data_IF_845450914124
#
_entry.id   IF_845450914124
#
_cell.length_a   1.000
_cell.length_b   1.000
_cell.length_c   1.000
_cell.angle_alpha   90.00
_cell.angle_beta   90.00
_cell.angle_gamma   90.00
#
_symmetry.space_group_name_H-M   'P 1'
#
loop_
_entity.id
_entity.type
_entity.pdbx_description
1 polymer ?
#
# COMPACT_ATOMS: atom_id res chain seq x y z
N UNK A 1 -3.96 10.22 2.36
CA UNK A 1 -5.80 10.48 2.36
C UNK A 1 -6.82 9.91 1.42
N UNK A 2 -6.39 10.09 0.12
CA UNK A 2 -6.94 9.47 -1.00
C UNK A 2 -7.96 8.22 -0.59
N UNK A 3 -6.78 6.92 -0.37
CA UNK A 3 -7.60 5.54 -0.32
C UNK A 3 -8.11 5.70 1.08
N UNK A 4 -7.99 6.20 2.34
CA UNK A 4 -8.63 6.65 3.32
C UNK A 4 -10.39 7.09 3.26
N UNK A 5 -10.33 8.17 2.15
CA UNK A 5 -11.54 8.49 2.09
C UNK A 5 -12.42 7.70 1.13
N UNK A 6 -11.26 6.71 -0.11
CA UNK A 6 -12.17 5.84 -0.75
C UNK A 6 -12.82 4.95 0.08
N UNK A 7 -11.92 4.24 0.94
CA UNK A 7 -12.55 3.35 1.71
C UNK A 7 -14.20 3.51 3.06
N UNK A 8 -13.58 4.58 3.65
CA UNK A 8 -14.62 4.89 4.46
C UNK A 8 -15.80 5.91 3.59
N UNK A 9 -15.83 6.39 2.38
CA UNK A 9 -16.99 5.93 1.13
C UNK A 9 -17.94 4.93 0.69
N UNK A 10 -18.79 5.69 0.63
CA UNK A 10 -19.74 4.76 -0.33
C UNK A 10 -18.63 3.83 -1.86
N UNK A 11 -17.97 4.37 -2.03
CA UNK A 11 -17.32 3.84 -3.05
C UNK A 11 -16.56 2.50 -2.29
N UNK A 12 -16.21 2.24 -1.39
CA UNK A 12 -15.85 1.50 -0.67
C UNK A 12 -16.60 0.13 -0.09
N UNK A 13 -17.62 0.08 -0.55
CA UNK A 13 -18.67 -0.98 -0.36
C UNK A 13 -18.86 -1.70 -1.68
N UNK A 14 -18.30 -1.21 -2.82
CA UNK A 14 -17.92 -1.94 -4.25
C UNK A 14 -17.19 -2.90 -4.04
N UNK A 15 -17.99 -4.16 -4.59
CA UNK A 15 -16.97 -5.68 -4.82
C UNK A 15 -16.05 -5.45 -5.89
N UNK A 16 -15.20 -5.25 -5.50
CA UNK A 16 -14.10 -5.64 -6.92
C UNK A 16 -14.09 -7.03 -7.82
N UNK A 17 -15.23 -7.36 -8.65
CA UNK A 17 -15.42 -8.06 -9.13
C UNK A 17 -17.22 -8.08 -9.54
N UNK A 18 -17.83 -9.47 -9.98
CA UNK A 18 -19.50 -9.44 -10.24
C UNK A 18 -20.33 -8.98 -8.86
N UNK A 19 -21.47 -8.16 -8.97
CA UNK A 19 -21.95 -7.57 -7.57
C UNK A 19 -22.38 -9.24 -7.00
N UNK A 20 -22.68 -9.91 -7.43
CA UNK A 20 -22.67 -11.24 -6.67
C UNK A 20 -21.73 -12.44 -6.21
N UNK A 21 -20.27 -11.72 -6.43
CA UNK A 21 -18.71 -12.53 -6.28
C UNK A 21 -18.89 -12.73 -5.05
N UNK A 22 -18.10 -13.63 -4.61
CA UNK A 22 -17.77 -13.96 -3.26
C UNK A 22 -16.49 -14.12 -2.85
N UNK A 23 -15.63 -13.86 -1.84
CA UNK A 23 -14.50 -13.51 -1.78
C UNK A 23 -13.39 -15.34 -2.12
N UNK A 24 -12.65 -15.58 -2.91
CA UNK A 24 -11.69 -17.09 -3.04
C UNK A 24 -11.13 -17.56 -1.77
N UNK A 25 -10.69 -16.74 -1.32
CA UNK A 25 -10.25 -16.92 -0.08
C UNK A 25 -10.34 -16.21 1.33
N UNK A 26 -10.80 -16.89 2.05
CA UNK A 26 -10.66 -16.46 3.73
C UNK A 26 -10.50 -15.32 3.97
N UNK A 27 -10.94 -14.07 5.16
CA UNK A 27 -9.50 -13.30 5.25
C UNK A 27 -8.19 -13.82 5.91
N UNK A 28 -8.15 -14.38 6.69
CA UNK A 28 -7.09 -15.28 7.15
C UNK A 28 -6.06 -15.46 6.07
N UNK A 29 -6.46 -16.61 5.35
CA UNK A 29 -6.17 -16.44 4.30
C UNK A 29 -4.94 -15.35 3.39
N UNK A 30 -6.29 -14.63 3.13
CA UNK A 30 -6.19 -13.58 2.24
C UNK A 30 -5.05 -12.52 2.69
N UNK A 31 -5.29 -12.09 4.33
CA UNK A 31 -4.01 -11.09 5.10
C UNK A 31 -3.13 -12.17 5.09
N UNK A 32 -2.32 -13.04 4.80
CA UNK A 32 -1.05 -13.90 5.35
C UNK A 32 -0.41 -13.78 4.13
N UNK A 33 -1.28 -13.76 2.77
CA UNK A 33 -0.60 -13.20 1.78
C UNK A 33 -0.43 -12.34 1.18
N UNK A 34 -0.81 -11.65 1.92
CA UNK A 34 -0.63 -9.91 1.47
C UNK A 34 1.35 -9.69 2.39
N UNK A 35 0.95 -10.53 3.41
CA UNK A 35 2.23 -10.06 4.35
C UNK A 35 3.51 -10.69 3.72
N UNK A 36 3.21 -12.07 3.37
CA UNK A 36 4.40 -13.10 2.54
C UNK A 36 4.60 -12.62 0.73
N UNK A 37 3.37 -11.94 0.18
CA UNK A 37 3.87 -11.22 -1.31
C UNK A 37 4.39 -10.11 -0.95
N UNK A 38 4.25 -9.23 -0.41
CA UNK A 38 4.42 -7.83 -0.42
C UNK A 38 5.97 -7.19 0.00
N UNK A 39 6.17 -7.49 1.06
CA UNK A 39 7.10 -6.19 2.18
C UNK A 39 7.85 -7.19 3.47
N UNK A 40 7.83 -8.57 3.58
CA UNK A 40 8.70 -9.48 4.79
C UNK A 40 10.01 -8.94 4.74
N UNK A 41 10.52 -9.45 3.57
CA UNK A 41 12.55 -9.27 3.70
C UNK A 41 12.34 -7.38 3.93
N UNK A 42 11.90 -7.05 3.34
CA UNK A 42 12.03 -5.37 3.49
C UNK A 42 11.94 -4.95 4.58
N UNK A 43 10.87 -5.25 5.55
CA UNK A 43 10.84 -4.87 6.64
C UNK A 43 11.68 -5.44 7.44
N UNK A 44 11.98 -6.83 7.71
CA UNK A 44 13.06 -7.61 8.44
C UNK A 44 14.28 -6.52 8.51
N UNK A 45 14.71 -6.08 7.33
CA UNK A 45 16.11 -5.56 6.99
C UNK A 45 15.91 -4.17 7.21
N UNK A 46 14.94 -3.28 6.41
CA UNK A 46 14.69 -2.01 6.90
C UNK A 46 14.29 -1.75 8.07
N UNK A 47 13.29 -1.94 9.01
CA UNK A 47 13.10 -1.67 10.47
C UNK A 47 14.28 -1.82 11.69
N UNK A 48 15.33 -2.29 11.16
CA UNK A 48 16.32 -1.91 12.09
C UNK A 48 17.43 -0.95 11.77
N UNK A 49 17.59 -1.15 10.43
CA UNK A 49 18.72 -0.12 9.54
C UNK A 49 18.13 0.76 9.59
N UNK A 50 17.22 1.20 8.98
CA UNK A 50 16.57 2.73 8.94
C UNK A 50 16.92 3.32 10.40
N UNK A 51 16.18 3.21 11.19
CA UNK A 51 16.24 3.74 12.63
C UNK A 51 17.26 4.17 12.92
N UNK A 52 18.49 2.98 13.09
CA UNK A 52 20.06 3.19 13.52
C UNK A 52 20.24 4.42 12.50
N UNK A 53 20.36 4.28 11.24
CA UNK A 53 21.15 5.19 10.18
C UNK A 53 20.68 6.44 10.94
N UNK A 54 19.11 6.71 10.42
CA UNK A 54 18.51 8.07 11.30
C UNK A 54 19.07 8.42 12.34
N UNK A 55 18.91 7.43 13.67
CA UNK A 55 19.46 8.00 15.08
C UNK A 55 20.80 8.69 14.91
N UNK A 56 21.66 8.07 13.89
CA UNK A 56 23.09 8.93 14.13
C UNK A 56 23.67 9.86 13.24
N UNK A 57 22.83 9.50 12.09
CA UNK A 57 22.47 10.88 11.23
C UNK A 57 21.38 11.35 11.04
N UNK A 58 20.78 11.73 11.74
CA UNK A 58 19.43 12.43 11.28
C UNK A 58 19.45 13.63 10.51
N UNK A 59 18.43 14.02 10.02
CA UNK A 59 17.93 14.59 8.73
C UNK A 59 18.41 16.26 8.73
N UNK A 60 18.05 16.33 10.50
CA UNK A 60 17.66 17.73 11.56
C UNK A 60 18.33 17.75 12.84
N UNK A 61 19.19 18.18 12.75
CA UNK A 61 19.70 18.45 14.23
C UNK A 61 20.75 17.57 14.92
N UNK A 62 21.26 16.86 15.72
CA UNK A 62 22.52 16.69 16.54
C UNK A 62 22.22 14.77 16.46
N UNK A 63 23.07 13.97 16.00
CA UNK A 63 22.47 13.01 16.27
C UNK A 63 22.97 12.04 17.87
N UNK A 64 22.28 11.10 17.84
CA UNK A 64 22.80 10.17 19.02
C UNK A 64 22.15 11.23 20.27
N UNK A 65 21.16 11.51 20.04
CA UNK A 65 19.90 12.18 21.06
C UNK A 65 19.12 11.30 21.25
N UNK A 66 18.13 11.75 22.31
CA UNK A 66 17.02 11.48 22.70
C UNK A 66 16.10 11.71 21.96
N UNK A 67 16.02 12.74 20.83
CA UNK A 67 15.29 13.17 20.29
C UNK A 67 15.60 12.85 19.04
N UNK A 68 16.95 12.41 18.15
CA UNK A 68 17.03 11.75 17.52
C UNK A 68 16.50 10.72 17.39
N UNK A 69 16.36 9.43 18.05
CA UNK A 69 15.62 8.41 18.63
C UNK A 69 14.52 8.40 18.47
N UNK A 70 13.29 9.56 18.86
CA UNK A 70 12.05 9.54 18.84
C UNK A 70 11.91 9.99 17.42
N UNK A 71 12.44 10.52 17.01
CA UNK A 71 12.58 11.25 15.28
C UNK A 71 13.08 10.00 14.44
N UNK A 72 13.66 9.37 14.72
CA UNK A 72 14.12 8.00 13.87
C UNK A 72 12.81 7.13 13.33
N UNK A 73 12.26 6.81 14.88
CA UNK A 73 11.18 5.99 14.95
C UNK A 73 9.75 6.23 14.44
N UNK A 74 9.79 7.92 14.28
CA UNK A 74 8.55 8.46 13.65
C UNK A 74 8.98 8.50 11.92
N UNK A 75 10.27 8.84 11.48
CA UNK A 75 10.14 8.95 9.86
C UNK A 75 10.50 6.99 9.44
N UNK A 76 10.81 6.32 10.51
CA UNK A 76 10.72 4.36 9.78
C UNK A 76 9.26 4.19 9.64
N UNK A 77 8.46 4.78 11.04
CA UNK A 77 6.89 4.07 10.40
C UNK A 77 6.21 4.79 9.71
N UNK A 78 6.87 6.04 9.19
CA UNK A 78 6.45 7.01 8.41
C UNK A 78 6.40 6.48 6.65
N UNK A 79 7.30 5.59 6.94
CA UNK A 79 7.79 4.91 5.28
C UNK A 79 7.08 3.64 5.37
N UNK A 80 7.51 3.13 6.00
CA UNK A 80 7.20 1.18 6.21
C UNK A 80 5.54 1.00 6.79
N UNK A 81 4.99 2.12 7.58
CA UNK A 81 3.85 2.15 8.10
C UNK A 81 2.64 2.80 6.96
N UNK A 82 1.42 2.87 7.53
CA UNK A 82 0.14 3.72 6.28
C UNK A 82 0.18 4.08 5.63
N UNK A 83 1.43 4.80 5.17
CA UNK A 83 1.54 6.00 4.40
C UNK A 83 1.80 4.60 2.76
N UNK A 84 3.48 4.24 3.25
CA UNK A 84 3.71 2.91 2.13
C UNK A 84 2.45 1.86 1.90
N UNK A 85 1.82 1.38 2.93
CA UNK A 85 0.64 0.57 2.51
C UNK A 85 -0.48 1.44 1.72
N UNK A 86 -1.00 2.68 1.97
CA UNK A 86 -1.77 3.48 1.13
C UNK A 86 -1.19 3.11 -0.24
N UNK A 87 0.04 3.13 -0.54
CA UNK A 87 0.58 3.53 -2.15
C UNK A 87 0.00 1.75 -2.81
N UNK A 88 0.46 1.13 -1.98
CA UNK A 88 0.03 -0.35 -2.84
C UNK A 88 -1.60 -0.83 -2.89
N UNK A 89 -2.18 -0.34 -2.01
CA UNK A 89 -3.51 -0.16 -1.74
C UNK A 89 -4.28 0.47 -3.33
N UNK A 90 -3.78 1.59 -3.26
CA UNK A 90 -4.15 2.33 -4.60
C UNK A 90 -4.10 1.98 -5.70
N UNK A 91 -2.84 1.35 -6.23
CA UNK A 91 -2.58 0.93 -6.94
C UNK A 91 -3.19 -0.65 -7.31
N UNK A 92 -3.53 -1.77 -6.35
CA UNK A 92 -4.39 -2.77 -5.98
C UNK A 92 -5.55 -2.41 -5.99
N UNK A 93 -6.12 -1.17 -5.57
CA UNK A 93 -7.50 -0.94 -5.88
C UNK A 93 -7.89 -0.59 -7.50
N UNK A 94 -7.12 -0.07 -7.96
CA UNK A 94 -6.89 0.61 -9.64
C UNK A 94 -7.28 -0.55 -10.74
N UNK A 95 -5.92 -1.55 -10.33
CA UNK A 95 -6.09 -2.88 -11.23
C UNK A 95 -6.99 -3.76 -11.17
N UNK A 96 -7.43 -3.93 -9.68
CA UNK A 96 -8.51 -5.33 -9.34
C UNK A 96 -9.88 -4.76 -9.84
N UNK A 97 -9.66 -3.14 -9.34
CA UNK A 97 -11.23 -3.14 -10.19
C UNK A 97 -11.14 -2.64 -11.66
N UNK A 98 -10.41 -2.50 -12.47
CA UNK A 98 -10.58 -2.48 -14.02
C UNK A 98 -10.39 -4.31 -14.70
N UNK A 99 -9.35 -5.05 -14.11
CA UNK A 99 -9.31 -6.91 -14.12
C UNK A 99 -10.50 -7.33 -14.08
N UNK A 100 -11.04 -6.80 -12.61
CA UNK A 100 -12.46 -7.89 -12.34
C UNK A 100 -13.54 -7.69 -12.58
N UNK A 101 -13.55 -6.19 -12.48
CA UNK A 101 -15.24 -5.69 -12.74
C UNK A 101 -15.45 -5.17 -13.92
N UNK A 102 -14.03 -5.02 -14.82
CA UNK A 102 -14.53 -4.09 -15.98
C UNK A 102 -13.89 -5.37 -17.09
N UNK A 103 -14.10 -6.84 -16.54
CA UNK A 103 -13.14 -7.96 -17.25
C UNK A 103 -11.90 -7.52 -18.54
N UNK A 104 -10.97 -5.98 -17.48
CA UNK A 104 -10.03 -5.56 -18.43
C UNK A 104 -8.70 -6.85 -18.50
N UNK A 105 -8.06 -6.84 -19.17
CA UNK A 105 -6.32 -8.05 -18.89
C UNK A 105 -6.24 -6.69 -17.88
N UNK A 106 -5.22 -8.01 -16.85
CA UNK A 106 -4.64 -6.94 -15.56
C UNK A 106 -3.02 -6.25 -16.03
N UNK A 107 -2.93 -4.99 -16.81
CA UNK A 107 -2.09 -4.19 -17.35
C UNK A 107 -2.35 -3.33 -16.56
N UNK A 108 -1.23 -2.18 -16.02
CA UNK A 108 -1.46 -0.52 -16.28
C UNK A 108 -2.26 -0.13 -17.17
N UNK A 109 -2.48 -0.83 -18.11
CA UNK A 109 -2.99 0.23 -19.39
C UNK A 109 -4.45 -0.26 -19.05
N UNK A 110 -4.69 -1.04 -18.70
CA UNK A 110 -5.96 -1.32 -18.02
C UNK A 110 -6.72 -0.27 -16.99
N UNK A 111 -6.28 0.07 -16.25
CA UNK A 111 -6.21 1.03 -14.46
C UNK A 111 -6.18 2.69 -15.93
N UNK A 112 -5.33 2.89 -16.60
CA UNK A 112 -5.67 4.54 -17.78
C UNK A 112 -6.58 4.22 -18.48
N UNK A 113 -7.63 3.02 -18.95
CA UNK A 113 -8.49 3.03 -19.55
C UNK A 113 -8.83 4.20 -19.69
N UNK A 114 -9.87 4.44 -18.42
CA UNK A 114 -10.86 5.66 -18.51
C UNK A 114 -10.18 7.32 -18.60
N UNK A 115 -8.95 7.22 -18.34
CA UNK A 115 -8.38 8.53 -19.10
C UNK A 115 -7.62 8.63 -20.56
N UNK A 116 -7.21 7.66 -21.17
CA UNK A 116 -6.91 7.02 -22.59
C UNK A 116 -8.13 6.81 -23.48
N UNK A 117 -8.89 6.35 -23.36
CA UNK A 117 -9.95 5.41 -24.33
C UNK A 117 -8.83 4.12 -24.49
N UNK A 118 -9.88 3.84 -25.66
CA UNK A 118 -9.62 2.84 -26.77
C UNK A 118 -8.74 3.21 -27.33
N UNK A 119 -7.34 3.66 -28.05
CA UNK A 119 -6.61 3.44 -28.98
C UNK A 119 -6.76 2.65 -29.77
N UNK A 120 -7.38 2.65 -31.17
CA UNK A 120 -7.52 1.30 -32.16
C UNK A 120 -6.02 1.09 -32.39
#
# INVERSE_FOLDING_TARGET
>A
MFVLILACSRYGSIKLGPKHSQPEYSLLTWSSMLFVAGIGIDIMFFAVAEPIMQYMNPPVGDGQTVEAARQALTWTIFHYGLTGWCMYALVGIALGYFAYRYNLPLTIRSALYPMIGKKN
#
